data_IF_304956492867
#
_entry.id   IF_304956492867
#
_cell.length_a   1.000
_cell.length_b   1.000
_cell.length_c   1.000
_cell.angle_alpha   90.00
_cell.angle_beta   90.00
_cell.angle_gamma   90.00
#
_symmetry.space_group_name_H-M   'P 1'
#
loop_
_entity.id
_entity.type
_entity.pdbx_description
1 polymer ?
#
# COMPACT_ATOMS: atom_id res chain seq x y z
N UNK A 1 23.78 37.81 -33.87
CA UNK A 1 23.14 36.62 -33.88
C UNK A 1 23.42 35.89 -33.04
N UNK A 2 24.14 35.20 -32.26
CA UNK A 2 24.89 34.24 -31.95
C UNK A 2 24.68 33.76 -30.38
N UNK A 3 23.92 35.31 -29.56
CA UNK A 3 23.90 34.92 -28.10
C UNK A 3 22.39 34.17 -27.66
N UNK A 4 21.47 33.70 -28.57
CA UNK A 4 19.97 32.99 -28.55
C UNK A 4 20.32 31.54 -28.31
N UNK A 5 21.31 30.69 -28.85
CA UNK A 5 21.33 29.18 -28.56
C UNK A 5 22.16 28.94 -27.35
N UNK A 6 22.72 29.31 -26.99
CA UNK A 6 23.34 28.77 -25.30
C UNK A 6 22.54 28.72 -24.65
N UNK A 7 21.21 29.55 -24.23
CA UNK A 7 20.60 29.52 -23.20
C UNK A 7 19.63 28.68 -23.55
N UNK A 8 19.02 28.30 -25.14
CA UNK A 8 18.08 27.06 -25.42
C UNK A 8 18.58 25.88 -24.97
N UNK A 9 19.96 25.44 -25.29
CA UNK A 9 20.73 24.45 -24.76
C UNK A 9 20.51 24.09 -23.38
N UNK A 10 21.08 25.28 -22.52
CA UNK A 10 20.58 24.68 -20.59
C UNK A 10 19.74 24.91 -20.25
N UNK A 11 18.97 25.42 -21.20
CA UNK A 11 17.15 25.50 -20.60
C UNK A 11 16.63 23.80 -21.09
N UNK A 12 17.27 23.54 -21.85
CA UNK A 12 16.76 21.85 -22.36
C UNK A 12 17.23 20.86 -21.40
N UNK A 13 18.39 21.12 -21.28
CA UNK A 13 19.67 20.24 -20.24
C UNK A 13 18.84 20.55 -19.10
N UNK A 14 18.68 21.33 -18.60
CA UNK A 14 18.14 21.69 -17.30
C UNK A 14 16.92 21.01 -16.45
N UNK A 15 15.71 20.78 -17.54
CA UNK A 15 14.26 20.38 -17.91
C UNK A 15 14.72 18.80 -17.94
N UNK A 16 15.59 18.42 -18.81
CA UNK A 16 15.85 16.85 -18.89
C UNK A 16 16.41 16.24 -17.14
N UNK A 17 17.39 16.65 -16.79
CA UNK A 17 17.94 16.60 -15.17
C UNK A 17 16.54 16.69 -14.26
N UNK A 18 15.56 17.76 -14.09
CA UNK A 18 14.53 18.41 -13.35
C UNK A 18 13.41 17.10 -13.53
N UNK A 19 13.04 16.55 -14.73
CA UNK A 19 12.27 15.46 -15.44
C UNK A 19 13.01 14.10 -14.53
N UNK A 20 14.08 14.00 -14.72
CA UNK A 20 15.01 12.95 -13.90
C UNK A 20 14.86 13.23 -12.17
N UNK A 21 14.86 14.17 -11.56
CA UNK A 21 14.89 14.49 -10.03
C UNK A 21 13.68 14.51 -9.47
N UNK A 22 12.45 14.60 -10.19
CA UNK A 22 10.79 14.25 -9.81
C UNK A 22 10.30 12.98 -9.59
N UNK A 23 11.41 11.95 -9.00
CA UNK A 23 10.96 10.49 -8.88
C UNK A 23 9.65 10.14 -8.63
N UNK A 24 9.14 8.46 -8.88
CA UNK A 24 7.83 8.61 -8.68
C UNK A 24 7.16 8.85 -7.50
N UNK A 25 5.83 9.66 -8.70
CA UNK A 25 4.89 9.82 -7.36
C UNK A 25 3.82 8.78 -6.80
N UNK A 26 4.10 7.50 -7.20
CA UNK A 26 3.23 6.74 -6.35
C UNK A 26 4.12 5.40 -5.88
N UNK A 27 4.98 5.14 -5.50
CA UNK A 27 5.79 4.37 -4.64
C UNK A 27 5.32 4.70 -3.02
N UNK A 28 5.10 6.03 -2.50
CA UNK A 28 4.90 6.04 -1.49
C UNK A 28 3.25 5.20 -1.09
N UNK A 29 2.22 5.86 -1.71
CA UNK A 29 1.41 4.97 -1.85
C UNK A 29 1.16 3.78 -1.73
N UNK A 30 2.20 3.14 -2.40
CA UNK A 30 1.88 1.49 -2.50
C UNK A 30 2.90 0.95 -1.69
N UNK A 31 3.45 1.69 -1.04
CA UNK A 31 4.51 0.84 0.37
C UNK A 31 3.68 1.53 1.89
N UNK A 32 3.10 2.72 1.38
CA UNK A 32 2.04 2.71 2.75
C UNK A 32 0.83 1.71 2.52
N UNK A 33 0.25 1.49 1.39
CA UNK A 33 -0.64 0.23 1.23
C UNK A 33 -0.56 -1.05 1.72
N UNK A 34 0.84 -1.23 1.51
CA UNK A 34 1.91 -3.02 2.16
C UNK A 34 1.63 -3.15 3.41
N UNK A 35 2.79 -1.54 3.96
CA UNK A 35 2.96 -1.96 5.47
C UNK A 35 1.46 -1.56 5.99
N UNK A 36 0.06 -1.25 5.76
CA UNK A 36 -0.84 -0.71 6.37
C UNK A 36 -1.89 -2.37 6.14
N UNK A 37 -1.66 -3.16 5.12
CA UNK A 37 -2.16 -4.29 5.17
C UNK A 37 -0.94 -5.36 5.50
N UNK A 38 0.15 -5.12 6.02
CA UNK A 38 0.96 -6.09 7.37
C UNK A 38 0.57 -5.55 8.52
N UNK A 39 0.59 -4.62 8.81
CA UNK A 39 0.14 -4.30 10.27
C UNK A 39 -1.07 -4.67 10.90
N UNK A 40 -2.27 -4.66 9.57
CA UNK A 40 -3.85 -4.84 9.74
C UNK A 40 -3.08 -6.11 10.01
N UNK A 41 -2.59 -7.55 9.40
CA UNK A 41 -2.36 -8.94 9.91
C UNK A 41 -1.76 -8.60 11.24
N UNK A 42 -0.69 -7.76 11.69
CA UNK A 42 -0.18 -8.06 13.38
C UNK A 42 -1.39 -7.61 14.42
N UNK A 43 -2.28 -6.27 13.99
CA UNK A 43 -3.21 -5.92 14.77
C UNK A 43 -4.59 -6.68 15.19
N UNK A 44 -4.88 -6.99 13.96
CA UNK A 44 -6.02 -8.32 13.70
C UNK A 44 -6.25 -9.13 15.08
N UNK A 45 -5.61 -10.05 15.56
CA UNK A 45 -5.86 -11.32 16.69
C UNK A 45 -5.63 -9.86 18.04
N UNK A 46 -5.11 -8.82 18.11
CA UNK A 46 -4.90 -8.23 19.24
C UNK A 46 -6.13 -7.55 19.01
N UNK A 47 -6.97 -6.92 18.31
CA UNK A 47 -8.52 -6.34 18.80
C UNK A 47 -9.08 -7.45 18.66
N UNK A 48 -9.04 -8.44 18.09
CA UNK A 48 -10.28 -9.60 18.38
C UNK A 48 -10.11 -9.88 19.72
N UNK A 49 -9.17 -10.13 19.89
CA UNK A 49 -8.80 -10.25 21.66
C UNK A 49 -9.66 -9.46 22.80
N UNK A 50 -9.15 -8.33 22.45
CA UNK A 50 -9.77 -6.60 22.83
C UNK A 50 -11.48 -6.99 23.17
N UNK A 51 -11.61 -6.66 21.84
CA UNK A 51 -13.22 -6.95 21.25
C UNK A 51 -14.03 -8.56 22.23
N UNK A 52 -13.24 -9.57 21.96
CA UNK A 52 -13.85 -10.52 22.81
C UNK A 52 -14.11 -10.55 24.01
N UNK A 53 -13.17 -10.00 24.92
CA UNK A 53 -13.29 -10.15 26.22
C UNK A 53 -13.86 -9.27 26.52
N UNK A 54 -14.37 -8.17 26.07
CA UNK A 54 -15.44 -7.06 26.05
C UNK A 54 -16.54 -7.42 25.86
N UNK A 55 -16.80 -8.79 25.19
CA UNK A 55 -18.11 -9.42 25.15
C UNK A 55 -18.94 -9.14 23.44
N UNK A 56 -17.94 -7.95 22.80
CA UNK A 56 -18.43 -7.19 21.76
C UNK A 56 -18.31 -8.07 20.75
N UNK A 57 -17.22 -8.78 20.44
CA UNK A 57 -17.44 -10.29 19.54
C UNK A 57 -17.54 -11.75 19.97
N UNK A 58 -17.52 -12.88 19.36
CA UNK A 58 -17.07 -14.13 20.26
C UNK A 58 -15.98 -14.06 20.56
N UNK A 59 -15.04 -14.77 21.59
CA UNK A 59 -13.95 -14.97 21.64
C UNK A 59 -13.19 -15.42 20.64
N UNK A 60 -11.84 -15.12 19.78
CA UNK A 60 -11.66 -15.85 18.78
C UNK A 60 -11.12 -17.54 20.03
N UNK A 61 -11.24 -18.45 18.96
CA UNK A 61 -10.18 -19.63 19.34
C UNK A 61 -8.96 -19.42 18.63
N UNK A 62 -7.95 -18.84 19.64
CA UNK A 62 -6.99 -18.90 19.31
C UNK A 62 -6.01 -19.91 18.59
N UNK A 63 -5.76 -20.33 17.85
CA UNK A 63 -5.15 -21.61 16.99
C UNK A 63 -3.82 -21.00 16.63
N UNK A 64 -2.77 -22.03 16.46
CA UNK A 64 -1.44 -21.77 15.70
C UNK A 64 -1.74 -21.06 14.43
N UNK A 65 -2.73 -21.91 13.94
CA UNK A 65 -3.16 -21.62 12.00
C UNK A 65 -3.48 -19.61 12.26
N UNK A 66 -4.51 -19.30 13.58
CA UNK A 66 -4.73 -18.25 13.22
C UNK A 66 -3.85 -17.22 13.79
N UNK A 67 -2.73 -17.05 14.16
CA UNK A 67 -1.85 -16.61 14.24
C UNK A 67 -0.49 -16.40 13.37
N UNK A 68 -0.20 -17.43 13.04
CA UNK A 68 0.76 -18.07 12.54
C UNK A 68 0.65 -17.29 10.80
N UNK A 69 -0.33 -17.61 10.59
CA UNK A 69 -0.77 -17.08 8.96
C UNK A 69 -1.03 -15.70 8.88
N UNK A 70 -1.30 -15.36 9.25
CA UNK A 70 -1.28 -13.97 9.49
C UNK A 70 0.10 -13.14 8.98
N UNK A 71 0.37 -13.49 10.92
CA UNK A 71 2.30 -12.87 10.18
C UNK A 71 3.11 -13.00 9.05
N UNK A 72 2.97 -14.64 8.68
CA UNK A 72 3.58 -14.99 7.53
C UNK A 72 3.12 -13.73 6.18
N UNK A 73 1.93 -13.70 6.04
CA UNK A 73 1.28 -12.78 5.27
C UNK A 73 1.87 -11.59 5.36
N UNK A 74 1.85 -11.10 6.93
CA UNK A 74 2.39 -9.39 7.37
C UNK A 74 3.70 -9.53 6.59
N UNK A 75 4.82 -10.21 6.63
CA UNK A 75 6.44 -10.11 6.67
C UNK A 75 6.33 -10.45 4.92
N UNK A 76 5.60 -10.74 4.12
CA UNK A 76 5.74 -11.23 2.96
C UNK A 76 5.29 -9.04 2.22
N UNK A 77 3.97 -8.79 3.05
CA UNK A 77 3.58 -7.42 2.47
C UNK A 77 4.68 -6.67 3.05
N UNK A 78 5.08 -6.47 4.78
CA UNK A 78 6.77 -5.71 5.01
C UNK A 78 7.38 -6.09 4.06
N UNK A 79 7.83 -7.20 3.25
CA UNK A 79 9.25 -7.23 2.82
C UNK A 79 8.67 -6.76 1.04
N UNK A 80 7.35 -6.69 0.57
CA UNK A 80 6.94 -6.45 -0.44
C UNK A 80 7.10 -4.49 -0.19
N UNK A 81 6.79 -3.95 0.50
CA UNK A 81 6.93 -2.45 0.39
C UNK A 81 8.41 -1.94 0.79
N UNK A 82 9.07 -2.78 1.54
CA UNK A 82 10.53 -2.41 1.47
C UNK A 82 11.34 -3.14 0.20
N UNK A 83 10.90 -3.80 -0.61
CA UNK A 83 11.44 -3.76 -1.94
C UNK A 83 11.01 -2.91 -2.96
N UNK A 84 10.08 -2.47 -2.98
CA UNK A 84 9.49 -0.64 -3.39
C UNK A 84 9.86 0.03 -3.35
N UNK A 85 10.44 0.45 -1.76
CA UNK A 85 11.22 1.53 -1.57
C UNK A 85 12.75 1.06 -1.71
N UNK A 86 13.45 0.28 -1.56
CA UNK A 86 14.61 -0.24 -2.02
C UNK A 86 15.02 -0.12 -3.70
N UNK A 87 13.69 0.69 -4.06
CA UNK A 87 13.95 0.30 -5.81
C UNK A 87 13.84 -1.32 -6.81
N UNK A 88 13.64 -2.26 -6.23
CA UNK A 88 13.74 -3.52 -6.48
C UNK A 88 12.64 -3.70 -7.85
N UNK A 89 13.14 -3.60 -9.24
CA UNK A 89 12.48 -3.86 -10.26
C UNK A 89 11.36 -4.95 -10.43
N UNK A 90 11.36 -5.94 -9.59
CA UNK A 90 10.41 -7.53 -9.54
C UNK A 90 9.63 -6.82 -8.61
N UNK A 91 9.66 -6.42 -7.68
CA UNK A 91 8.34 -5.67 -6.79
C UNK A 91 7.81 -4.56 -7.21
N UNK A 92 7.61 -4.16 -8.35
CA UNK A 92 6.91 -3.32 -8.98
C UNK A 92 5.79 -3.90 -10.04
N UNK A 93 6.71 -5.19 -10.36
CA UNK A 93 5.89 -6.50 -11.37
C UNK A 93 4.49 -6.92 -10.08
N UNK A 94 5.42 -7.38 -8.91
CA UNK A 94 4.24 -7.87 -8.32
C UNK A 94 3.74 -7.27 -7.86
N UNK A 95 4.08 -5.84 -6.97
CA UNK A 95 3.20 -5.16 -6.82
C UNK A 95 1.63 -4.96 -7.88
N UNK A 96 1.89 -4.60 -9.02
CA UNK A 96 1.13 -4.40 -10.16
C UNK A 96 0.09 -5.71 -9.98
N UNK A 97 0.49 -6.97 -10.25
CA UNK A 97 -0.17 -8.04 -10.23
C UNK A 97 -1.11 -8.23 -8.94
N UNK A 98 -0.69 -8.36 -7.74
CA UNK A 98 -1.49 -7.82 -6.51
C UNK A 98 -2.03 -6.89 -6.40
N UNK A 99 -2.16 -6.01 -6.47
CA UNK A 99 -3.08 -4.52 -6.88
C UNK A 99 -4.15 -4.62 -8.19
N UNK A 100 -3.86 -5.15 -8.57
CA UNK A 100 -4.59 -5.58 -9.73
C UNK A 100 -5.74 -6.65 -9.19
N UNK A 101 -5.15 -7.87 -8.79
CA UNK A 101 -6.03 -8.55 -7.71
C UNK A 101 -6.73 -8.11 -7.00
N UNK A 102 -5.98 -7.24 -6.07
CA UNK A 102 -6.51 -6.58 -4.60
C UNK A 102 -8.15 -5.61 -5.43
N UNK A 103 -7.74 -4.39 -6.39
CA UNK A 103 -9.05 -4.65 -6.97
C UNK A 103 -10.22 -5.26 -7.49
N UNK A 104 -9.88 -6.49 -8.17
CA UNK A 104 -10.79 -7.31 -8.46
C UNK A 104 -11.45 -8.33 -7.51
N UNK A 105 -10.46 -8.23 -5.86
CA UNK A 105 -11.04 -8.22 -4.37
C UNK A 105 -12.02 -7.53 -4.01
N UNK A 106 -11.27 -6.30 -4.15
CA UNK A 106 -12.21 -5.29 -4.04
C UNK A 106 -14.01 -4.93 -4.77
N UNK A 107 -13.84 -6.01 -5.84
CA UNK A 107 -15.52 -6.15 -6.65
C UNK A 107 -16.22 -7.23 -5.87
N UNK A 108 -15.72 -8.05 -5.68
CA UNK A 108 -15.93 -9.36 -4.77
C UNK A 108 -16.65 -8.80 -3.51
N UNK A 109 -15.60 -8.44 -2.76
CA UNK A 109 -16.29 -7.47 -1.66
C UNK A 109 -17.11 -6.89 -1.50
N UNK A 110 -17.70 -5.97 -2.55
CA UNK A 110 -18.91 -5.03 -2.34
C UNK A 110 -19.86 -5.96 -3.16
N UNK A 111 -19.67 -7.34 -3.90
CA UNK A 111 -21.05 -8.13 -4.15
C UNK A 111 -21.34 -8.33 -2.62
N UNK A 112 -20.24 -9.00 -1.93
CA UNK A 112 -20.42 -9.79 -0.40
C UNK A 112 -21.17 -8.80 0.19
N UNK A 113 -20.58 -7.69 0.20
CA UNK A 113 -21.36 -6.53 0.83
C UNK A 113 -23.10 -6.19 1.34
N UNK A 114 -23.58 -6.35 -0.36
CA UNK A 114 -25.06 -5.92 -0.40
C UNK A 114 -25.94 -6.43 0.67
N UNK A 115 -25.89 -7.62 1.17
CA UNK A 115 -26.83 -8.08 2.07
C UNK A 115 -26.68 -7.55 3.74
N UNK A 116 -25.40 -7.01 4.13
CA UNK A 116 -24.77 -6.24 4.89
C UNK A 116 -25.19 -4.65 5.06
N UNK A 117 -25.71 -4.17 4.10
CA UNK A 117 -26.01 -2.68 3.40
C UNK A 117 -27.35 -2.49 3.77
N UNK A 118 -28.27 -3.91 2.89
CA UNK A 118 -29.32 -3.94 3.58
C UNK A 118 -29.89 -3.97 4.43
N UNK A 119 -29.15 -4.24 5.58
CA UNK A 119 -29.14 -4.05 7.07
C UNK A 119 -29.24 -2.88 8.04
N UNK A 120 -28.44 -1.81 7.09
CA UNK A 120 -28.39 -0.49 7.64
C UNK A 120 -26.61 -0.72 8.45
N UNK A 121 -25.91 -2.15 7.67
CA UNK A 121 -24.37 -2.22 8.03
C UNK A 121 -23.02 -1.42 6.98
N UNK A 122 -22.82 -0.94 6.86
CA UNK A 122 -21.78 -0.31 6.24
C UNK A 122 -20.15 -0.89 6.05
N UNK A 123 -19.88 -1.20 7.74
CA UNK A 123 -18.47 -1.50 7.41
C UNK A 123 -17.74 -2.53 6.74
N UNK A 124 -18.67 -3.45 6.22
CA UNK A 124 -17.91 -4.04 4.97
C UNK A 124 -17.45 -3.24 4.12
N UNK A 125 -17.72 -1.78 3.47
CA UNK A 125 -17.20 -1.12 2.82
C UNK A 125 -15.91 -0.47 2.86
N UNK A 126 -15.98 -0.56 4.10
CA UNK A 126 -14.86 0.04 4.27
C UNK A 126 -13.29 -0.62 3.37
N UNK A 127 -13.25 -2.17 3.87
CA UNK A 127 -12.08 -2.21 2.89
C UNK A 127 -12.62 -2.66 1.35
N UNK A 128 -13.58 -2.71 0.91
CA UNK A 128 -13.53 -2.63 -0.25
C UNK A 128 -13.80 -1.45 -0.79
N UNK A 129 -14.01 -0.01 -0.34
CA UNK A 129 -13.75 0.63 -1.57
C UNK A 129 -12.18 1.02 -1.19
N UNK A 130 -11.09 1.11 0.18
CA UNK A 130 -10.00 1.33 0.00
C UNK A 130 -9.43 0.10 -1.01
N UNK A 131 -9.78 -0.99 -1.57
CA UNK A 131 -9.76 -1.89 -2.83
C UNK A 131 -9.74 -1.29 -3.80
N UNK A 132 -11.12 -0.81 -3.85
CA UNK A 132 -11.64 -0.09 -4.94
C UNK A 132 -10.90 1.30 -5.31
N UNK A 133 -10.00 2.00 -4.80
CA UNK A 133 -9.99 3.30 -4.83
C UNK A 133 -8.51 3.38 -5.13
N UNK A 134 -7.99 2.50 -3.95
CA UNK A 134 -6.08 2.51 -4.01
C UNK A 134 -5.46 1.82 -4.81
N UNK A 135 -5.96 0.63 -5.23
CA UNK A 135 -5.55 -0.27 -5.91
C UNK A 135 -5.15 0.16 -7.69
N UNK A 136 -6.38 0.64 -8.18
CA UNK A 136 -5.94 0.97 -9.76
C UNK A 136 -5.31 2.27 -9.37
N UNK A 137 -5.39 2.99 -8.59
CA UNK A 137 -4.11 4.94 -8.26
C UNK A 137 -2.43 4.26 -8.20
N UNK A 138 -2.69 2.61 -7.85
CA UNK A 138 -1.18 1.95 -7.33
C UNK A 138 -0.92 1.82 -8.77
N UNK A 139 -2.42 0.76 -9.28
CA UNK A 139 -1.83 0.53 -10.55
C UNK A 139 -1.46 1.45 -11.99
N UNK A 140 -2.26 2.42 -11.95
CA UNK A 140 -1.69 3.63 -12.81
C UNK A 140 -0.56 4.11 -12.51
N UNK A 141 -0.17 4.64 -11.36
CA UNK A 141 1.07 5.21 -11.03
C UNK A 141 1.82 4.20 -11.60
N UNK A 142 2.33 3.30 -11.24
CA UNK A 142 3.54 2.19 -10.82
C UNK A 142 3.07 1.77 -12.81
N UNK A 143 2.45 1.32 -13.94
CA UNK A 143 2.47 1.42 -15.09
C UNK A 143 3.13 2.72 -15.68
N UNK A 144 3.43 3.46 -15.16
CA UNK A 144 3.68 4.58 -16.33
C UNK A 144 5.40 4.64 -16.29
N UNK A 145 5.52 4.76 -17.62
CA UNK A 145 6.74 4.46 -18.19
C UNK A 145 7.79 5.33 -16.95
N UNK A 146 7.80 6.02 -16.80
CA UNK A 146 8.67 7.11 -16.01
C UNK A 146 8.90 6.20 -14.66
N UNK A 147 8.06 5.56 -13.94
CA UNK A 147 8.42 4.75 -13.00
C UNK A 147 9.01 3.13 -13.53
N UNK A 148 8.55 2.85 -14.81
CA UNK A 148 9.24 1.55 -15.13
C UNK A 148 10.80 1.78 -15.55
N UNK A 149 11.21 2.97 -15.78
CA UNK A 149 12.66 3.52 -16.19
C UNK A 149 12.94 3.76 -14.45
N UNK A 150 12.61 4.80 -13.98
CA UNK A 150 13.46 4.54 -12.70
C UNK A 150 13.33 2.82 -11.65
N UNK A 151 13.06 2.41 -11.90
CA UNK A 151 13.23 0.74 -11.36
C UNK A 151 14.15 0.13 -12.21
N UNK A 152 14.16 0.68 -13.44
CA UNK A 152 15.23 -0.30 -14.41
C UNK A 152 16.84 0.57 -14.21
N UNK A 153 16.53 1.84 -13.76
CA UNK A 153 17.91 2.76 -13.36
C UNK A 153 18.49 3.05 -12.17
N UNK A 154 17.63 3.29 -11.21
CA UNK A 154 18.04 3.10 -9.76
C UNK A 154 18.68 1.98 -8.84
N UNK A 155 19.64 2.60 -8.32
CA UNK A 155 20.57 1.33 -7.32
C UNK A 155 19.69 1.75 -6.09
N UNK A 156 19.58 0.11 -5.69
CA UNK A 156 19.18 0.29 -3.88
C UNK A 156 19.86 0.74 -3.13
N UNK A 157 21.01 1.24 -2.94
CA UNK A 157 21.41 2.65 -2.04
C UNK A 157 20.92 3.90 -2.34
N UNK A 158 20.51 4.43 -3.46
CA UNK A 158 19.92 5.30 -3.73
C UNK A 158 18.66 5.69 -3.70
N UNK A 159 17.70 4.83 -3.71
CA UNK A 159 16.66 4.34 -3.37
C UNK A 159 16.18 4.59 -2.12
N UNK A 160 17.47 3.96 -1.30
CA UNK A 160 16.95 3.84 0.08
C UNK A 160 17.77 5.06 0.51
N UNK A 161 18.26 6.29 -0.03
CA UNK A 161 18.91 7.16 0.31
C UNK A 161 17.77 8.50 0.02
N UNK A 162 16.94 8.21 -1.01
CA UNK A 162 16.14 9.39 -1.06
C UNK A 162 14.67 8.57 -0.14
N UNK A 163 14.50 7.59 0.10
CA UNK A 163 13.28 7.01 0.77
C UNK A 163 14.12 7.06 2.11
N UNK A 164 14.82 7.73 3.14
CA UNK A 164 15.03 7.27 4.03
C UNK A 164 14.61 8.96 4.85
N UNK A 165 15.97 9.05 6.14
CA UNK A 165 15.12 10.13 6.93
C UNK A 165 13.46 9.94 7.67
N UNK A 166 12.93 11.10 7.33
CA UNK A 166 11.50 11.23 8.59
C UNK A 166 10.55 10.45 7.70
N UNK A 167 10.72 10.43 6.23
CA UNK A 167 9.92 9.23 5.22
C UNK A 167 9.68 8.13 5.78
N UNK A 168 10.01 7.32 6.00
CA UNK A 168 9.59 5.85 6.20
C UNK A 168 8.76 5.55 7.37
N UNK A 169 8.98 6.72 8.70
CA UNK A 169 8.38 6.92 10.15
C UNK A 169 7.19 7.32 9.89
N UNK A 170 7.13 8.54 8.54
CA UNK A 170 5.61 9.43 8.07
C UNK A 170 4.63 8.11 7.74
N UNK A 171 5.31 7.13 6.34
CA UNK A 171 4.65 6.09 5.81
C UNK A 171 3.89 5.00 6.79
N UNK A 172 5.06 4.59 7.89
CA UNK A 172 4.60 3.73 9.26
C UNK A 172 3.47 4.43 9.70
N UNK A 173 3.49 5.62 10.55
CA UNK A 173 2.63 6.13 11.35
C UNK A 173 0.76 6.01 10.43
N UNK A 174 0.91 6.12 8.84
CA UNK A 174 0.08 6.62 8.45
C UNK A 174 -0.51 5.02 8.01
N UNK A 175 0.51 4.25 7.72
CA UNK A 175 0.42 2.80 7.91
C UNK A 175 -0.13 2.08 9.15
N UNK A 176 -0.23 2.83 9.57
CA UNK A 176 -0.51 2.08 11.43
C UNK A 176 -2.22 2.69 11.49
N UNK A 177 -2.44 3.78 11.34
CA UNK A 177 -3.48 4.34 11.35
C UNK A 177 -4.55 3.85 10.44
N UNK A 178 -4.13 3.04 9.02
CA UNK A 178 -4.90 2.97 7.88
C UNK A 178 -4.73 1.55 8.32
N UNK A 179 -4.36 0.65 9.03
CA UNK A 179 -4.33 -0.98 8.85
C UNK A 179 -5.01 -0.94 10.45
N UNK A 180 -5.16 -0.54 11.63
CA UNK A 180 -5.86 -0.51 12.51
C UNK A 180 -7.50 -0.24 11.98
N UNK A 181 -7.57 0.71 11.49
CA UNK A 181 -9.08 1.16 11.04
C UNK A 181 -9.61 -0.22 10.47
N UNK A 182 -9.06 -0.48 9.39
CA UNK A 182 -9.79 -1.89 8.58
C UNK A 182 -9.26 -3.17 9.60
N UNK A 183 -8.31 -3.31 10.45
CA UNK A 183 -8.54 -4.04 11.68
C UNK A 183 -9.44 -4.23 12.30
N UNK A 184 -10.39 -3.36 12.79
CA UNK A 184 -11.44 -2.71 13.63
C UNK A 184 -12.58 -3.01 12.36
N UNK A 185 -12.52 -2.20 11.59
CA UNK A 185 -14.33 -2.72 10.54
C UNK A 185 -14.36 -4.07 10.46
N UNK A 186 -12.99 -5.18 10.03
CA UNK A 186 -13.14 -6.49 9.30
C UNK A 186 -13.43 -7.20 11.05
N UNK A 187 -13.18 -6.46 12.33
CA UNK A 187 -13.06 -7.24 13.29
C UNK A 187 -14.97 -7.03 14.10
N UNK A 188 -15.21 -6.16 13.88
CA UNK A 188 -16.29 -5.97 14.03
C UNK A 188 -17.90 -6.54 12.94
N UNK A 189 -17.45 -6.73 12.00
CA UNK A 189 -18.21 -7.49 10.93
C UNK A 189 -18.63 -8.92 11.81
N UNK A 190 -17.95 -9.50 12.62
CA UNK A 190 -18.34 -10.54 13.29
C UNK A 190 -19.23 -10.45 14.42
N UNK A 191 -19.46 -9.77 14.20
CA UNK A 191 -20.36 -9.60 15.69
C UNK A 191 -21.82 -10.28 14.73
#
# INVERSE_FOLDING_TARGET
MEQNISTNTVRRGSMMDEQATSGPQGIGVAVAFDWAFALQMVVMPIVQSILGSMGVIKPPQIQVTTVVGPLIIAAIFAALGEGLRSGRGWARIVQLVISSLGFLGGIGALFLAIPALGRGNFLPLVPALILLIVSPIIVWRLSRPVTGQWFKTVSSADARRRHGGAWPWLILIWSLIGGTLVALSASLMQR
#
